data_IF_218607676547
#
_entry.id   IF_218607676547
#
_cell.length_a   1.000
_cell.length_b   1.000
_cell.length_c   1.000
_cell.angle_alpha   90.00
_cell.angle_beta   90.00
_cell.angle_gamma   90.00
#
_symmetry.space_group_name_H-M   'P 1'
#
loop_
_entity.id
_entity.type
_entity.pdbx_description
1 polymer ?
#
# COMPACT_ATOMS: atom_id res chain seq x y z
N UNK A 1 -25.79 10.31 -79.29
CA UNK A 1 -24.89 10.40 -78.59
C UNK A 1 -24.89 11.63 -77.47
N UNK A 2 -24.56 11.41 -76.03
CA UNK A 2 -24.08 12.40 -75.02
C UNK A 2 -25.47 12.85 -73.82
N UNK A 3 -25.57 12.00 -72.97
CA UNK A 3 -25.75 12.44 -71.26
C UNK A 3 -26.81 12.43 -71.00
N UNK A 4 -27.79 11.97 -70.40
CA UNK A 4 -27.35 11.78 -68.07
C UNK A 4 -27.28 10.54 -67.31
N UNK A 5 -26.35 10.66 -66.46
CA UNK A 5 -26.43 9.63 -65.26
C UNK A 5 -27.40 9.29 -64.57
N UNK A 6 -27.83 7.99 -64.73
CA UNK A 6 -28.40 7.54 -63.33
C UNK A 6 -27.83 6.99 -62.21
N UNK A 7 -28.10 7.59 -61.66
CA UNK A 7 -27.50 7.35 -59.85
C UNK A 7 -28.45 6.63 -59.66
N UNK A 8 -27.70 5.40 -59.20
CA UNK A 8 -28.72 4.78 -58.15
C UNK A 8 -27.68 4.39 -56.96
N UNK A 9 -27.98 4.95 -56.22
CA UNK A 9 -27.03 4.87 -54.90
C UNK A 9 -26.49 3.62 -54.36
N UNK A 10 -25.48 2.87 -54.70
CA UNK A 10 -24.73 2.49 -53.53
C UNK A 10 -25.07 3.05 -51.96
N UNK A 11 -26.20 1.81 -51.15
CA UNK A 11 -26.30 2.44 -50.03
C UNK A 11 -25.04 2.10 -49.11
N UNK A 12 -23.97 3.07 -48.92
CA UNK A 12 -22.32 2.56 -48.27
C UNK A 12 -23.76 2.94 -46.30
N UNK A 13 -23.92 1.97 -46.34
CA UNK A 13 -24.12 1.72 -44.68
C UNK A 13 -23.05 2.25 -43.98
N UNK A 14 -22.93 3.41 -43.51
CA UNK A 14 -21.94 3.72 -43.02
C UNK A 14 -21.80 3.23 -41.53
N UNK A 15 -20.35 2.18 -41.75
CA UNK A 15 -20.47 1.95 -40.52
C UNK A 15 -20.09 2.65 -39.62
N UNK A 16 -20.70 3.40 -38.83
CA UNK A 16 -20.52 4.21 -37.95
C UNK A 16 -19.65 3.50 -36.43
N UNK A 17 -19.28 4.04 -37.20
CA UNK A 17 -17.60 3.29 -36.10
C UNK A 17 -17.88 4.41 -34.81
N UNK A 18 -18.94 3.32 -33.70
CA UNK A 18 -18.91 4.25 -32.35
C UNK A 18 -17.85 3.70 -31.56
N UNK A 19 -16.60 4.96 -31.65
CA UNK A 19 -15.15 4.59 -31.41
C UNK A 19 -15.85 5.33 -30.12
N UNK A 20 -16.67 4.65 -29.05
CA UNK A 20 -17.08 5.40 -27.58
C UNK A 20 -15.30 5.79 -27.14
N UNK A 21 -15.00 6.57 -27.00
CA UNK A 21 -14.01 6.96 -26.17
C UNK A 21 -13.92 6.81 -24.62
N UNK A 22 -13.47 5.61 -24.37
CA UNK A 22 -13.32 4.85 -23.00
C UNK A 22 -12.47 5.60 -22.44
N UNK A 23 -13.22 6.67 -21.51
CA UNK A 23 -12.11 7.52 -20.48
C UNK A 23 -11.04 6.37 -19.89
N UNK A 24 -10.02 6.88 -20.10
CA UNK A 24 -8.97 5.97 -20.00
C UNK A 24 -8.01 6.86 -18.23
N UNK A 25 -7.47 5.73 -17.71
CA UNK A 25 -6.97 6.21 -16.14
C UNK A 25 -6.83 5.10 -15.39
N UNK A 26 -6.12 4.92 -14.33
CA UNK A 26 -5.85 4.25 -12.77
C UNK A 26 -7.73 2.97 -13.13
N UNK A 27 -7.72 2.08 -13.17
CA UNK A 27 -8.95 1.44 -12.57
C UNK A 27 -9.03 0.68 -11.72
N UNK A 28 -7.76 0.39 -10.62
CA UNK A 28 -7.46 -0.31 -9.37
C UNK A 28 -7.97 0.54 -8.49
N UNK A 29 -8.63 0.34 -7.56
CA UNK A 29 -9.53 1.03 -6.25
C UNK A 29 -8.66 1.12 -5.28
N UNK A 30 -7.48 0.33 -5.57
CA UNK A 30 -6.01 0.48 -4.43
C UNK A 30 -4.99 1.43 -4.86
N UNK A 31 -5.15 2.15 -6.03
CA UNK A 31 -4.48 3.00 -6.56
C UNK A 31 -4.44 4.00 -5.81
N UNK A 32 -3.11 5.16 -5.52
CA UNK A 32 -3.65 6.46 -5.22
C UNK A 32 -4.17 7.31 -6.03
N UNK A 33 -3.92 7.13 -7.48
CA UNK A 33 -4.34 7.93 -8.58
C UNK A 33 -5.44 7.24 -9.45
N UNK A 34 -6.21 6.11 -8.39
CA UNK A 34 -7.80 5.67 -8.70
C UNK A 34 -8.33 6.66 -9.40
N UNK A 35 -8.79 6.40 -10.78
CA UNK A 35 -10.13 7.55 -11.27
C UNK A 35 -10.65 6.52 -12.13
N UNK A 36 -12.36 6.68 -10.78
CA UNK A 36 -13.72 5.84 -10.87
C UNK A 36 -14.32 6.05 -12.33
N UNK A 37 -13.96 6.99 -13.02
CA UNK A 37 -14.64 7.14 -14.36
C UNK A 37 -14.35 6.98 -15.46
N UNK A 38 -12.35 6.01 -15.41
CA UNK A 38 -11.94 5.01 -16.25
C UNK A 38 -12.83 4.12 -16.26
N UNK A 39 -12.69 3.69 -17.78
CA UNK A 39 -13.38 2.68 -18.23
C UNK A 39 -12.29 1.63 -18.82
N UNK A 40 -11.13 1.92 -18.93
CA UNK A 40 -9.96 1.21 -19.10
C UNK A 40 -8.98 1.27 -18.50
N UNK A 41 -7.92 0.57 -18.09
CA UNK A 41 -6.75 1.03 -17.27
C UNK A 41 -5.81 1.52 -18.73
N UNK A 42 -4.88 2.49 -17.96
CA UNK A 42 -3.38 3.45 -18.98
C UNK A 42 -2.45 2.63 -18.21
N UNK A 43 -2.71 1.99 -17.75
CA UNK A 43 -0.72 1.35 -16.39
C UNK A 43 -0.25 2.56 -15.73
N UNK A 44 -0.93 4.08 -15.90
CA UNK A 44 -0.67 5.00 -14.73
C UNK A 44 -0.73 4.44 -13.21
N UNK A 45 -1.42 3.29 -13.47
CA UNK A 45 -1.58 3.26 -11.46
C UNK A 45 -0.33 3.44 -10.28
N UNK A 46 -0.35 4.02 -9.42
CA UNK A 46 0.56 4.37 -8.25
C UNK A 46 0.00 3.90 -7.41
N UNK A 47 1.00 3.37 -6.23
CA UNK A 47 0.73 2.37 -4.94
C UNK A 47 1.25 3.12 -3.58
N UNK A 48 0.62 3.28 -2.64
CA UNK A 48 1.82 3.27 -1.39
C UNK A 48 1.18 2.21 -0.70
N UNK A 49 1.70 1.85 0.41
CA UNK A 49 1.26 1.04 1.42
C UNK A 49 2.43 1.34 2.80
N UNK A 50 1.38 0.93 4.34
CA UNK A 50 1.72 1.69 5.32
C UNK A 50 2.06 0.39 6.40
N UNK A 51 3.26 0.68 7.26
CA UNK A 51 3.37 -0.16 8.03
C UNK A 51 3.36 0.32 9.27
N UNK A 52 3.27 -0.28 10.79
CA UNK A 52 2.68 0.49 11.76
C UNK A 52 2.88 -0.57 12.65
N UNK A 53 3.57 -0.44 13.61
CA UNK A 53 3.74 -1.61 14.77
C UNK A 53 3.53 -0.82 16.18
N UNK A 54 3.06 -2.09 17.14
CA UNK A 54 2.25 -1.91 18.50
C UNK A 54 2.84 -2.95 19.62
N UNK A 55 2.29 -3.25 20.69
CA UNK A 55 2.72 -4.05 21.19
C UNK A 55 1.89 -3.40 22.64
N UNK A 56 1.53 -4.70 23.13
CA UNK A 56 0.42 -5.19 24.63
C UNK A 56 0.55 -4.72 25.59
N UNK A 57 0.00 -4.40 26.74
CA UNK A 57 0.81 -4.16 27.86
C UNK A 57 1.70 -5.28 28.69
N UNK A 58 1.02 -6.65 28.07
CA UNK A 58 2.06 -7.66 28.74
C UNK A 58 3.12 -8.23 28.07
N UNK A 59 3.35 -7.46 26.98
CA UNK A 59 4.72 -7.25 26.12
C UNK A 59 5.43 -6.16 27.05
N UNK A 60 4.69 -4.95 26.80
CA UNK A 60 5.27 -3.65 27.95
C UNK A 60 5.90 -4.68 29.19
N UNK A 61 5.10 -4.47 30.00
CA UNK A 61 5.78 -5.25 31.44
C UNK A 61 6.70 -6.86 31.31
N UNK A 62 6.61 -7.68 29.99
CA UNK A 62 7.74 -7.99 30.07
C UNK A 62 8.99 -7.72 29.53
N UNK A 63 9.01 -6.97 28.63
CA UNK A 63 9.96 -6.08 28.18
C UNK A 63 10.43 -5.27 29.63
N UNK A 64 10.16 -4.61 30.55
CA UNK A 64 10.44 -3.74 31.41
C UNK A 64 11.21 -4.67 32.84
N UNK A 65 10.56 -6.41 32.35
CA UNK A 65 10.94 -6.91 33.45
C UNK A 65 12.40 -7.68 33.21
N UNK A 66 12.66 -7.74 32.18
CA UNK A 66 14.06 -8.13 31.18
C UNK A 66 14.88 -6.69 31.54
N UNK A 67 14.74 -5.37 31.87
CA UNK A 67 15.55 -4.50 31.78
C UNK A 67 15.60 -3.76 30.57
N UNK A 68 14.67 -3.65 29.26
CA UNK A 68 14.63 -3.11 28.75
C UNK A 68 14.22 -1.48 28.52
N UNK A 69 14.53 -0.64 28.23
CA UNK A 69 14.15 0.85 28.64
C UNK A 69 13.57 1.55 27.18
N UNK A 70 13.74 0.31 25.85
CA UNK A 70 13.65 1.40 24.43
C UNK A 70 13.92 0.24 23.40
N UNK A 71 12.68 0.34 22.86
CA UNK A 71 12.79 -0.43 21.34
C UNK A 71 12.96 0.36 20.02
N UNK A 72 13.34 -0.58 19.32
CA UNK A 72 14.58 0.16 17.99
C UNK A 72 13.32 -0.27 17.01
N UNK A 73 12.68 0.15 15.82
CA UNK A 73 12.00 -0.76 14.54
C UNK A 73 12.54 0.38 13.71
N UNK A 74 13.21 -1.22 12.94
CA UNK A 74 13.87 -1.42 11.57
C UNK A 74 13.49 -1.84 10.33
N UNK A 75 13.32 -1.25 9.43
CA UNK A 75 12.15 -1.88 8.26
C UNK A 75 13.42 -1.42 6.54
N UNK A 76 13.44 -2.65 6.58
CA UNK A 76 14.95 -2.75 5.46
C UNK A 76 16.23 -2.09 5.68
N UNK A 77 16.44 -3.07 6.83
CA UNK A 77 17.40 -2.44 8.06
C UNK A 77 17.72 -0.51 7.81
N UNK A 78 16.46 0.33 8.22
CA UNK A 78 16.13 1.51 7.94
C UNK A 78 15.69 1.25 9.21
N UNK A 79 16.05 2.67 10.52
CA UNK A 79 15.26 3.15 11.56
C UNK A 79 14.17 3.49 10.98
N UNK A 80 13.12 3.54 11.33
CA UNK A 80 11.99 4.00 11.79
C UNK A 80 11.57 4.85 12.55
N UNK A 81 11.81 3.98 13.52
CA UNK A 81 11.04 4.82 14.63
C UNK A 81 12.07 4.04 16.04
N UNK A 82 11.75 4.37 17.44
CA UNK A 82 11.68 3.89 18.63
C UNK A 82 10.54 4.49 19.69
N UNK A 83 10.44 3.24 20.81
CA UNK A 83 9.53 3.88 21.47
C UNK A 83 10.27 3.34 23.20
N UNK A 84 9.72 3.66 24.16
CA UNK A 84 9.76 3.35 25.49
C UNK A 84 9.46 2.15 25.89
N UNK A 85 10.11 1.07 26.22
CA UNK A 85 9.51 0.05 26.40
C UNK A 85 8.00 -0.04 27.81
N UNK A 86 8.33 0.62 28.43
CA UNK A 86 7.20 0.91 29.26
C UNK A 86 5.51 1.76 29.08
N UNK A 87 5.81 1.92 27.61
CA UNK A 87 4.45 2.17 26.80
C UNK A 87 3.68 0.84 26.32
N UNK A 88 2.70 1.30 26.61
CA UNK A 88 1.46 0.21 25.50
C UNK A 88 0.49 0.65 24.90
N UNK A 89 0.00 0.20 23.62
CA UNK A 89 -1.15 0.67 23.04
C UNK A 89 -2.12 -0.42 22.71
N UNK A 90 -3.57 0.39 22.51
CA UNK A 90 -4.43 -0.75 22.45
C UNK A 90 -4.34 -1.15 20.45
N UNK A 91 -4.33 -2.36 19.61
CA UNK A 91 -4.61 -2.29 18.68
C UNK A 91 -5.20 -1.64 17.73
N UNK A 92 -3.73 0.07 16.50
CA UNK A 92 -4.21 0.63 15.59
C UNK A 92 -5.32 -0.43 14.63
N UNK A 93 -5.48 1.32 13.96
CA UNK A 93 -6.16 1.09 12.48
C UNK A 93 -5.32 1.11 11.41
N UNK A 94 -5.79 1.26 10.65
CA UNK A 94 -5.53 1.90 9.07
C UNK A 94 -5.58 3.11 8.92
N UNK A 95 -6.99 4.01 9.87
CA UNK A 95 -6.98 4.65 9.99
C UNK A 95 -6.49 6.38 10.80
N UNK A 96 -5.67 5.68 11.76
CA UNK A 96 -5.14 5.70 12.95
C UNK A 96 -3.62 4.89 13.20
N UNK A 97 -2.76 4.94 12.36
CA UNK A 97 -1.82 4.62 12.27
C UNK A 97 -0.98 4.92 13.74
N UNK A 98 -0.94 3.40 14.71
CA UNK A 98 0.29 3.73 15.45
C UNK A 98 1.05 4.30 15.78
N UNK A 99 1.75 4.25 16.76
CA UNK A 99 3.06 5.67 17.00
C UNK A 99 4.11 5.23 16.30
N UNK A 100 4.61 3.94 15.99
CA UNK A 100 5.68 3.75 14.76
C UNK A 100 5.41 3.00 14.08
N UNK A 101 5.45 3.69 12.56
CA UNK A 101 4.60 3.50 11.61
C UNK A 101 5.68 4.40 10.48
N UNK A 102 5.34 3.93 9.25
CA UNK A 102 6.77 3.90 8.45
C UNK A 102 5.37 3.64 6.67
N UNK A 103 5.52 4.72 5.84
CA UNK A 103 4.28 4.73 4.77
C UNK A 103 5.50 4.69 3.44
N UNK A 104 5.45 3.90 2.93
CA UNK A 104 5.58 3.18 1.26
C UNK A 104 5.52 3.55 -0.26
N UNK A 105 6.35 4.63 -0.65
CA UNK A 105 6.04 4.44 -2.19
C UNK A 105 6.30 2.87 -3.06
N UNK A 106 5.00 2.44 -3.59
CA UNK A 106 5.49 0.73 -4.17
C UNK A 106 5.60 1.28 -5.83
N UNK A 107 5.37 2.72 -5.85
CA UNK A 107 5.36 3.46 -7.78
C UNK A 107 4.17 2.66 -8.30
N UNK A 108 4.73 1.58 -9.17
CA UNK A 108 4.00 1.03 -10.26
C UNK A 108 3.28 -0.26 -9.74
N UNK A 109 4.37 -0.96 -8.30
CA UNK A 109 4.02 -2.09 -8.05
C UNK A 109 3.14 -2.26 -6.95
N UNK A 110 2.11 -3.65 -7.06
CA UNK A 110 1.04 -3.58 -6.29
C UNK A 110 1.30 -4.45 -5.21
N UNK A 111 2.40 -4.75 -4.87
CA UNK A 111 3.49 -5.20 -3.68
C UNK A 111 4.91 -4.82 -3.55
N UNK A 112 5.35 -5.16 -2.47
CA UNK A 112 6.39 -5.06 -1.77
C UNK A 112 6.88 -5.75 -0.42
N UNK A 113 8.07 -6.54 -0.76
CA UNK A 113 8.04 -7.38 0.32
C UNK A 113 9.33 -6.65 1.41
N UNK A 114 9.08 -6.09 2.62
CA UNK A 114 10.26 -6.14 3.08
C UNK A 114 10.64 -6.71 4.17
N UNK A 115 11.84 -6.66 4.74
CA UNK A 115 12.38 -7.34 6.06
C UNK A 115 12.03 -6.21 7.37
N UNK A 116 11.29 -7.01 8.37
CA UNK A 116 11.50 -5.74 9.54
C UNK A 116 12.27 -6.75 10.93
N UNK A 117 12.48 -5.53 11.49
CA UNK A 117 13.44 -6.01 12.53
C UNK A 117 13.04 -5.12 14.23
N UNK A 118 12.84 -5.55 15.24
CA UNK A 118 12.53 -4.40 16.16
C UNK A 118 13.90 -5.70 17.24
N UNK A 119 13.82 -4.11 17.37
CA UNK A 119 15.73 -4.44 18.67
C UNK A 119 15.17 -3.91 20.39
N UNK A 120 15.78 -4.19 21.22
CA UNK A 120 16.17 -2.96 21.88
C UNK A 120 16.79 -2.43 22.24
N UNK A 121 16.97 -1.36 23.40
CA UNK A 121 18.53 -1.00 23.99
C UNK A 121 19.68 -1.76 24.30
N UNK A 122 19.39 -3.00 24.52
CA UNK A 122 20.46 -3.85 24.80
C UNK A 122 20.90 -4.98 23.88
N UNK A 123 20.14 -4.39 22.54
CA UNK A 123 20.78 -4.72 21.07
C UNK A 123 20.19 -6.10 20.71
N UNK A 124 19.06 -6.96 21.88
CA UNK A 124 18.78 -8.01 21.88
C UNK A 124 17.76 -7.99 20.59
N UNK A 125 17.38 -8.73 19.88
CA UNK A 125 16.09 -8.93 18.97
C UNK A 125 15.29 -9.71 19.46
N UNK A 126 14.09 -8.45 19.45
CA UNK A 126 12.51 -8.83 20.21
C UNK A 126 12.29 -9.71 18.91
N UNK A 127 11.90 -9.29 17.71
CA UNK A 127 11.14 -9.66 16.77
C UNK A 127 12.26 -9.34 15.16
N UNK A 128 11.33 -10.45 14.79
CA UNK A 128 12.42 -9.94 13.05
C UNK A 128 11.48 -10.86 12.14
N UNK A 129 11.70 -10.65 10.84
CA UNK A 129 10.79 -11.26 10.05
C UNK A 129 10.55 -10.30 8.89
N UNK A 130 9.94 -10.98 7.79
CA UNK A 130 9.35 -10.53 6.29
C UNK A 130 8.14 -10.15 6.39
N UNK A 131 7.43 -9.05 5.80
CA UNK A 131 6.06 -8.66 5.46
C UNK A 131 6.00 -8.07 3.93
N UNK A 132 5.23 -8.71 3.31
CA UNK A 132 4.81 -8.68 2.15
C UNK A 132 3.51 -7.44 1.99
N UNK A 133 3.70 -6.15 1.66
CA UNK A 133 3.44 -4.75 1.57
C UNK A 133 2.24 -5.13 0.40
N UNK A 134 0.86 -4.16 0.80
CA UNK A 134 0.16 -4.32 -0.22
C UNK A 134 -0.35 -2.93 -0.89
N UNK A 135 -0.27 -2.34 -2.30
CA UNK A 135 -0.94 -1.26 -2.76
C UNK A 135 -2.38 -0.95 -1.98
N UNK A 136 -2.57 0.49 -1.41
CA UNK A 136 -3.80 0.81 -0.98
C UNK A 136 -4.41 -0.02 0.42
N UNK A 137 -2.93 -0.73 1.17
CA UNK A 137 -3.34 -1.31 2.34
C UNK A 137 -2.55 -0.72 3.22
N UNK A 138 -2.68 -1.01 4.39
CA UNK A 138 -1.97 -0.77 5.76
C UNK A 138 -1.49 -2.36 6.56
N UNK A 139 -0.09 -2.74 6.88
CA UNK A 139 -0.10 -3.81 7.87
C UNK A 139 0.22 -3.54 9.07
N UNK A 140 -0.04 -4.13 10.16
CA UNK A 140 -0.41 -3.83 11.26
C UNK A 140 0.32 -4.87 12.07
N UNK A 141 1.55 -4.50 12.71
CA UNK A 141 2.41 -5.65 13.32
C UNK A 141 2.20 -5.41 14.82
N UNK A 142 2.00 -6.44 15.49
CA UNK A 142 1.98 -7.00 16.97
C UNK A 142 4.00 -7.43 17.20
N UNK A 143 4.26 -6.72 18.14
CA UNK A 143 5.38 -6.62 18.69
C UNK A 143 5.27 -7.82 19.59
N UNK A 144 5.54 -8.81 19.95
CA UNK A 144 5.51 -10.41 20.99
C UNK A 144 6.87 -10.44 21.39
N UNK A 145 7.16 -9.84 22.47
CA UNK A 145 8.30 -10.54 23.22
C UNK A 145 7.85 -11.92 23.70
N UNK A 146 8.88 -13.00 23.94
CA UNK A 146 8.90 -14.46 23.77
C UNK A 146 8.95 -14.60 25.60
#
# INVERSE_FOLDING_TARGET
>A
MKKKLFVMAVAVMSVATFSSCAKKGCTDSNAENYYEKAKKDDGSCTYKSSIAFWYSQSTSDALWNDGSDALYFYVDNKLIGSSAADTYWNKPTCSSLGPVNYTFDLGKSKTKTVSYKVKDDLDDIINEGNVTLKGGECTIMEVVYP
#
